data_IF_491771927827
#
_entry.id   IF_491771927827
#
_cell.length_a   1.000
_cell.length_b   1.000
_cell.length_c   1.000
_cell.angle_alpha   90.00
_cell.angle_beta   90.00
_cell.angle_gamma   90.00
#
_symmetry.space_group_name_H-M   'P 1'
#
loop_
_entity.id
_entity.type
_entity.pdbx_description
1 polymer ?
#
# COMPACT_ATOMS: atom_id res chain seq x y z
N UNK A 1 8.88 -15.89 -16.98
CA UNK A 1 9.48 -15.80 -16.27
C UNK A 1 9.48 -16.96 -15.16
N UNK A 2 10.23 -16.98 -14.23
CA UNK A 2 10.17 -17.88 -13.00
C UNK A 2 9.18 -17.75 -11.96
N UNK A 3 8.37 -18.33 -11.45
CA UNK A 3 6.99 -17.84 -11.21
C UNK A 3 7.79 -16.96 -9.77
N UNK A 4 8.90 -17.42 -9.20
CA UNK A 4 9.65 -16.75 -8.10
C UNK A 4 9.53 -15.23 -8.36
N UNK A 5 10.45 -15.04 -9.67
CA UNK A 5 10.43 -12.98 -10.32
C UNK A 5 8.67 -12.68 -10.47
N UNK A 6 8.09 -13.51 -10.72
CA UNK A 6 6.77 -12.83 -10.86
C UNK A 6 6.25 -12.62 -10.11
N UNK A 7 6.23 -13.19 -8.82
CA UNK A 7 5.37 -13.18 -7.26
C UNK A 7 6.34 -11.88 -6.92
N UNK A 8 7.65 -11.59 -6.94
CA UNK A 8 8.34 -10.58 -6.41
C UNK A 8 7.75 -9.36 -6.93
N UNK A 9 8.22 -9.26 -8.22
CA UNK A 9 7.32 -8.24 -9.39
C UNK A 9 6.04 -7.63 -8.40
N UNK A 10 5.13 -8.36 -8.30
CA UNK A 10 3.59 -7.91 -8.33
C UNK A 10 3.25 -8.00 -6.98
N UNK A 11 4.15 -8.06 -5.83
CA UNK A 11 3.75 -7.67 -4.94
C UNK A 11 3.55 -6.24 -4.76
N UNK A 12 2.20 -6.03 -4.06
CA UNK A 12 1.81 -4.71 -3.62
C UNK A 12 2.10 -4.54 -1.87
N UNK A 13 2.31 -3.21 -1.35
CA UNK A 13 2.79 -2.59 -0.13
C UNK A 13 1.32 -2.58 0.32
N UNK A 14 1.35 -2.86 1.51
CA UNK A 14 0.17 -3.14 2.56
C UNK A 14 1.20 -2.40 3.93
N UNK A 15 1.24 -0.63 3.67
CA UNK A 15 0.88 -0.33 4.76
C UNK A 15 -0.24 -0.42 5.99
N UNK A 16 0.50 -0.64 6.93
CA UNK A 16 -0.33 -0.96 8.28
C UNK A 16 0.36 -0.84 9.57
N UNK A 17 -0.54 0.10 10.58
CA UNK A 17 0.09 0.52 11.71
C UNK A 17 -0.43 -1.16 12.62
N UNK A 18 -1.25 -1.78 12.38
CA UNK A 18 -1.82 -3.02 12.56
C UNK A 18 -0.43 -3.48 13.34
N UNK A 19 -0.33 -4.50 14.56
CA UNK A 19 0.53 -5.85 14.99
C UNK A 19 0.19 -6.80 14.17
N UNK A 20 1.63 -7.92 14.04
CA UNK A 20 1.22 -8.90 13.51
C UNK A 20 -0.23 -9.78 13.97
N UNK A 21 -0.56 -10.05 15.29
CA UNK A 21 -1.86 -10.46 15.51
C UNK A 21 -2.88 -9.85 14.41
N UNK A 22 -2.96 -9.02 14.77
CA UNK A 22 -3.77 -7.62 14.07
C UNK A 22 -4.16 -8.25 12.51
N UNK A 23 -2.89 -7.98 11.76
CA UNK A 23 -2.82 -8.52 10.61
C UNK A 23 -3.66 -10.06 10.27
N UNK A 24 -2.95 -10.87 11.08
CA UNK A 24 -3.67 -11.95 11.03
C UNK A 24 -5.13 -12.67 11.09
N UNK A 25 -5.74 -11.40 12.08
CA UNK A 25 -7.03 -11.58 11.86
C UNK A 25 -8.03 -10.93 10.65
N UNK A 26 -7.28 -9.71 10.84
CA UNK A 26 -8.28 -8.74 10.23
C UNK A 26 -7.65 -8.42 8.62
N UNK A 27 -6.77 -9.07 7.98
CA UNK A 27 -6.30 -9.25 6.61
C UNK A 27 -6.39 -10.71 6.10
N UNK A 28 -7.26 -10.75 5.02
CA UNK A 28 -7.95 -11.98 4.18
C UNK A 28 -5.92 -12.88 4.01
N UNK A 29 -6.12 -13.91 3.91
CA UNK A 29 -4.58 -15.15 3.73
C UNK A 29 -4.17 -14.60 2.48
N UNK A 30 -5.40 -14.70 1.69
CA UNK A 30 -5.34 -14.24 0.12
C UNK A 30 -4.54 -12.60 -0.13
N UNK A 31 -5.00 -11.99 0.51
CA UNK A 31 -4.45 -10.56 0.09
C UNK A 31 -3.01 -10.48 1.31
N UNK A 32 -2.90 -11.25 2.10
CA UNK A 32 -1.30 -11.18 2.80
C UNK A 32 0.03 -11.97 1.61
N UNK A 33 -0.47 -13.48 1.20
CA UNK A 33 0.19 -13.81 0.35
C UNK A 33 0.28 -13.12 -0.86
N UNK A 34 -0.03 -11.90 -1.30
CA UNK A 34 0.20 -11.60 -2.78
C UNK A 34 0.88 -9.70 -2.20
N UNK A 35 0.61 -9.76 -0.87
CA UNK A 35 1.46 -8.01 -0.32
C UNK A 35 2.77 -8.42 0.32
N UNK A 36 3.70 -7.18 -0.11
CA UNK A 36 4.10 -6.80 1.05
C UNK A 36 4.05 -5.57 2.30
N UNK A 37 4.47 -6.36 3.30
CA UNK A 37 3.92 -5.52 4.72
C UNK A 37 4.78 -6.23 5.83
N UNK A 38 4.90 -4.99 7.08
CA UNK A 38 5.80 -5.35 8.00
C UNK A 38 5.34 -4.82 8.69
N UNK A 39 4.78 -5.43 9.86
CA UNK A 39 3.92 -5.03 11.20
C UNK A 39 4.29 -3.67 11.87
N UNK A 40 3.30 -2.60 12.25
CA UNK A 40 3.40 -1.43 12.32
C UNK A 40 4.50 -0.64 11.67
N UNK A 41 4.92 -0.95 10.27
CA UNK A 41 4.79 0.09 9.75
C UNK A 41 3.76 0.48 8.39
N UNK A 42 3.35 1.95 9.25
CA UNK A 42 1.87 2.59 8.70
C UNK A 42 2.73 3.42 7.17
N UNK A 43 3.96 3.65 7.66
CA UNK A 43 4.64 5.08 6.80
C UNK A 43 4.76 3.94 5.27
N UNK A 44 4.38 4.32 4.31
CA UNK A 44 4.53 4.10 2.97
C UNK A 44 5.60 3.90 1.96
N UNK A 45 6.24 5.24 2.65
CA UNK A 45 8.27 5.20 1.83
C UNK A 45 8.56 4.54 2.53
N UNK A 46 9.06 4.00 4.11
CA UNK A 46 9.57 2.69 4.43
C UNK A 46 9.33 1.56 3.86
N UNK A 47 8.05 1.47 3.88
CA UNK A 47 7.61 0.19 3.44
C UNK A 47 7.57 -0.08 2.01
N UNK A 48 7.81 0.52 0.92
CA UNK A 48 8.77 0.90 -0.23
C UNK A 48 10.05 0.92 -0.42
N UNK A 49 10.66 1.07 0.39
CA UNK A 49 11.94 1.31 0.40
C UNK A 49 12.59 -0.21 0.72
N UNK A 50 11.64 -0.49 1.93
CA UNK A 50 11.90 -2.12 2.43
C UNK A 50 11.63 -2.83 1.50
N UNK A 51 10.66 -3.06 0.88
CA UNK A 51 10.59 -3.59 -0.57
C UNK A 51 11.31 -3.78 -1.45
N UNK A 52 11.98 -2.59 -1.93
CA UNK A 52 12.59 -2.55 -3.14
C UNK A 52 14.07 -3.22 -2.48
N UNK A 53 14.62 -3.06 -1.32
CA UNK A 53 15.82 -3.32 -0.94
C UNK A 53 15.77 -5.25 -0.94
N UNK A 54 14.64 -5.34 -0.21
CA UNK A 54 14.32 -6.79 -0.35
C UNK A 54 13.80 -7.43 -1.90
N UNK A 55 13.20 -6.63 -2.56
CA UNK A 55 13.32 -7.06 -4.11
C UNK A 55 14.59 -7.18 -4.64
N UNK A 56 15.89 -6.77 -4.17
CA UNK A 56 16.78 -6.50 -5.00
C UNK A 56 17.66 -7.63 -4.48
N UNK A 57 17.42 -8.01 -3.13
CA UNK A 57 18.09 -9.20 -2.61
C UNK A 57 17.55 -10.07 -2.73
N UNK A 58 16.44 -10.18 -3.07
CA UNK A 58 15.28 -11.76 -3.73
C UNK A 58 15.86 -12.20 -5.03
N UNK A 59 16.33 -10.99 -5.91
CA UNK A 59 16.37 -11.12 -7.17
C UNK A 59 17.74 -11.18 -7.21
N UNK A 60 19.15 -11.12 -6.31
CA UNK A 60 20.52 -11.58 -6.52
C UNK A 60 20.92 -10.21 -6.63
N UNK A 61 20.22 -8.97 -6.96
CA UNK A 61 20.95 -7.64 -7.43
C UNK A 61 22.20 -7.37 -6.18
N UNK A 62 21.40 -7.57 -4.50
CA UNK A 62 22.23 -7.36 -3.74
C UNK A 62 22.98 -8.42 -2.64
N UNK A 63 23.79 -8.60 -1.86
CA UNK A 63 24.14 -9.69 -0.79
C UNK A 63 23.13 -9.53 0.17
N UNK A 64 22.53 -9.92 1.16
CA UNK A 64 22.04 -10.24 2.63
C UNK A 64 22.45 -9.17 3.55
N UNK A 65 24.24 -8.98 3.37
CA UNK A 65 24.29 -8.22 4.63
C UNK A 65 24.49 -6.52 4.28
N UNK A 66 24.81 -6.32 2.63
CA UNK A 66 24.14 -5.10 2.07
C UNK A 66 22.39 -4.80 2.30
N UNK A 67 21.55 -5.50 1.79
CA UNK A 67 20.37 -5.68 1.96
C UNK A 67 20.02 -5.13 3.72
N UNK A 68 20.54 -5.78 4.40
CA UNK A 68 20.48 -5.82 5.94
C UNK A 68 20.55 -3.96 6.46
N UNK A 69 22.40 -3.68 5.67
CA UNK A 69 23.12 -2.41 6.29
C UNK A 69 21.74 -1.86 5.43
N UNK A 70 21.10 -1.39 4.45
CA UNK A 70 20.50 -0.42 3.57
C UNK A 70 19.56 -0.32 4.57
N UNK A 71 18.71 -1.44 4.61
CA UNK A 71 17.15 -1.76 5.06
C UNK A 71 17.36 -0.75 6.60
N UNK A 72 18.61 -1.01 7.23
CA UNK A 72 19.09 -0.37 8.73
C UNK A 72 19.29 1.00 8.47
N UNK A 73 20.10 1.53 7.16
CA UNK A 73 20.40 2.90 7.38
C UNK A 73 18.88 4.00 7.29
N UNK A 74 18.26 3.45 5.96
CA UNK A 74 17.06 3.63 5.82
C UNK A 74 15.91 3.62 7.42
N UNK A 75 15.92 2.71 7.90
CA UNK A 75 15.17 2.58 9.56
C UNK A 75 15.42 3.74 10.57
N UNK A 76 17.03 4.40 10.73
CA UNK A 76 17.37 5.17 11.25
C UNK A 76 17.34 6.82 10.40
N UNK A 77 17.27 6.89 9.55
CA UNK A 77 16.92 7.81 8.75
C UNK A 77 15.55 8.17 8.78
N UNK A 78 14.73 7.44 8.43
CA UNK A 78 13.50 7.55 8.80
C UNK A 78 13.12 7.71 10.45
N UNK A 79 13.74 7.78 11.21
CA UNK A 79 13.39 8.00 13.02
C UNK A 79 12.78 6.84 13.68
N UNK A 80 13.01 5.59 13.05
CA UNK A 80 12.40 4.31 13.45
C UNK A 80 13.31 2.95 14.51
N UNK A 81 14.44 4.07 14.59
CA UNK A 81 15.49 3.28 15.48
C UNK A 81 15.22 4.10 17.10
N UNK A 82 14.51 2.66 17.82
CA UNK A 82 14.44 2.95 19.25
C UNK A 82 15.45 3.01 20.00
N UNK A 83 16.67 2.32 19.46
CA UNK A 83 17.70 1.94 20.49
C UNK A 83 17.62 0.35 20.68
N UNK A 84 16.55 -0.37 20.77
CA UNK A 84 16.19 -1.38 21.37
C UNK A 84 16.88 -2.70 20.50
N UNK A 85 17.46 -4.05 20.59
CA UNK A 85 17.80 -5.03 20.04
C UNK A 85 16.20 -5.50 19.83
N UNK A 86 14.72 -4.79 20.13
CA UNK A 86 13.50 -5.57 19.95
C UNK A 86 12.95 -6.01 18.73
N UNK A 87 12.04 -6.73 18.25
CA UNK A 87 11.24 -7.32 17.12
C UNK A 87 10.36 -5.77 17.14
N UNK A 88 9.91 -4.93 17.86
CA UNK A 88 9.70 -3.44 17.90
C UNK A 88 10.20 -2.24 16.78
N UNK A 89 11.74 -2.43 17.23
CA UNK A 89 12.76 -1.81 16.82
C UNK A 89 12.89 -2.42 15.53
N UNK A 90 12.25 -1.16 14.19
CA UNK A 90 12.55 -1.36 12.67
C UNK A 90 13.89 -1.28 12.83
N UNK A 91 14.79 -0.59 12.61
CA UNK A 91 16.13 -0.48 13.06
C UNK A 91 17.28 -1.97 13.48
N UNK A 92 16.27 -2.25 14.33
CA UNK A 92 17.09 -3.53 15.21
C UNK A 92 17.51 -4.71 14.03
N UNK A 93 18.40 -5.85 14.55
CA UNK A 93 19.29 -6.80 13.92
C UNK A 93 18.22 -7.75 13.41
N UNK A 94 18.08 -8.19 14.78
CA UNK A 94 16.55 -9.25 14.79
C UNK A 94 15.03 -8.68 14.07
N UNK A 95 14.98 -7.73 13.73
CA UNK A 95 13.58 -7.50 13.27
C UNK A 95 13.89 -7.01 11.49
N UNK A 96 15.38 -6.65 11.05
CA UNK A 96 15.54 -6.85 9.88
C UNK A 96 15.96 -8.47 9.04
N UNK A 97 16.68 -9.33 9.74
CA UNK A 97 16.64 -10.54 9.76
C UNK A 97 15.47 -11.38 9.41
N UNK A 98 14.36 -11.06 10.29
CA UNK A 98 13.09 -11.54 10.43
C UNK A 98 12.59 -11.06 8.72
N UNK A 99 12.20 -9.83 8.57
CA UNK A 99 12.11 -9.26 7.05
C UNK A 99 12.91 -9.82 6.06
N UNK A 100 14.36 -9.95 6.09
CA UNK A 100 14.44 -10.48 4.86
C UNK A 100 14.42 -12.45 4.91
N UNK A 101 14.68 -12.77 5.86
CA UNK A 101 14.82 -14.50 5.69
C UNK A 101 13.18 -15.00 5.63
N UNK A 102 12.06 -14.22 6.36
CA UNK A 102 10.66 -14.33 5.64
C UNK A 102 10.29 -14.26 4.78
N UNK A 103 10.53 -13.27 3.88
CA UNK A 103 10.92 -12.99 2.30
C UNK A 103 11.25 -13.69 1.71
N UNK A 104 12.73 -14.40 2.19
CA UNK A 104 13.13 -15.00 1.11
C UNK A 104 12.43 -16.65 0.78
N UNK A 105 12.41 -16.94 2.38
CA UNK A 105 11.92 -18.41 2.39
C UNK A 105 10.46 -18.37 1.79
N UNK A 106 9.10 -17.52 1.78
CA UNK A 106 8.01 -17.10 0.71
C UNK A 106 8.41 -17.50 -0.67
N UNK A 107 9.72 -16.35 -1.25
CA UNK A 107 10.00 -17.02 -2.19
C UNK A 107 9.90 -17.84 -2.93
N UNK A 108 11.07 -18.72 -1.95
CA UNK A 108 11.61 -19.85 -1.89
C UNK A 108 10.30 -20.71 -2.23
N UNK A 109 9.19 -20.64 -1.62
CA UNK A 109 7.92 -21.57 -1.13
C UNK A 109 7.39 -21.53 -2.69
N UNK A 110 6.87 -20.38 -3.24
CA UNK A 110 6.07 -19.72 -4.32
C UNK A 110 6.97 -20.72 -5.85
N UNK A 111 8.22 -20.77 -5.62
CA UNK A 111 8.98 -21.56 -6.64
C UNK A 111 8.82 -23.08 -6.46
N UNK A 112 8.86 -22.99 -5.11
CA UNK A 112 9.01 -24.95 -5.16
C UNK A 112 7.79 -25.55 -5.51
N UNK A 113 5.83 -24.32 -5.18
CA UNK A 113 4.96 -24.99 -5.18
C UNK A 113 4.58 -24.97 -6.68
N UNK A 114 5.24 -24.02 -7.86
CA UNK A 114 4.99 -24.15 -9.07
C UNK A 114 5.56 -25.51 -9.52
N UNK A 115 7.24 -26.01 -9.57
CA UNK A 115 7.48 -27.25 -9.63
C UNK A 115 6.98 -28.29 -8.88
N UNK A 116 6.95 -28.12 -8.03
CA UNK A 116 5.79 -29.69 -7.08
C UNK A 116 4.70 -29.65 -7.72
N UNK A 117 3.49 -28.88 -7.94
CA UNK A 117 2.41 -28.98 -8.98
C UNK A 117 2.62 -29.04 -9.96
N UNK A 118 3.50 -29.39 -10.72
CA UNK A 118 3.62 -29.11 -12.35
C UNK A 118 2.67 -30.51 -12.49
N UNK A 119 2.35 -31.01 -14.01
CA UNK A 119 1.77 -32.23 -14.08
C UNK A 119 2.85 -33.45 -14.51
N UNK A 120 3.76 -32.82 -14.82
CA UNK A 120 4.68 -33.63 -14.66
C UNK A 120 5.37 -34.31 -13.24
N UNK A 121 5.56 -33.65 -12.43
CA UNK A 121 5.82 -34.08 -10.85
C UNK A 121 4.77 -34.43 -10.33
N UNK A 122 3.50 -33.96 -10.45
CA UNK A 122 1.99 -34.97 -9.79
C UNK A 122 2.20 -36.35 -10.09
N UNK A 123 2.47 -36.51 -11.68
CA UNK A 123 2.55 -37.98 -12.35
C UNK A 123 3.63 -38.84 -11.78
N UNK A 124 4.72 -38.30 -11.38
CA UNK A 124 5.87 -38.86 -10.69
C UNK A 124 5.52 -38.84 -8.99
N UNK A 125 5.93 -37.57 -8.55
CA UNK A 125 5.44 -37.95 -6.54
C UNK A 125 4.38 -37.07 -6.13
N UNK A 126 3.24 -37.73 -6.42
CA UNK A 126 1.82 -37.45 -5.84
C UNK A 126 1.99 -37.05 -4.68
N UNK A 127 2.91 -37.40 -3.68
CA UNK A 127 2.83 -37.42 -2.26
C UNK A 127 4.04 -36.61 -1.79
N UNK A 128 4.14 -36.18 -0.85
CA UNK A 128 5.26 -35.39 0.09
C UNK A 128 5.54 -35.84 1.40
N UNK A 129 6.81 -36.33 2.02
CA UNK A 129 6.74 -36.33 3.30
C UNK A 129 7.34 -35.24 4.33
N UNK A 130 6.52 -35.04 5.06
CA UNK A 130 6.98 -33.59 5.71
C UNK A 130 8.24 -33.54 6.67
N UNK A 131 9.16 -32.46 6.56
CA UNK A 131 10.30 -32.53 7.13
C UNK A 131 9.94 -31.54 7.89
N UNK A 132 10.40 -31.73 9.47
CA UNK A 132 10.13 -30.55 10.25
C UNK A 132 11.14 -30.21 10.61
N UNK A 133 11.69 -28.82 10.87
CA UNK A 133 12.68 -28.27 11.79
C UNK A 133 13.93 -28.30 10.84
N UNK A 134 14.76 -28.73 9.71
CA UNK A 134 15.59 -29.42 9.10
C UNK A 134 16.73 -28.32 9.23
N UNK A 135 17.63 -29.06 9.84
CA UNK A 135 19.06 -28.01 10.24
C UNK A 135 19.15 -27.45 11.47
N UNK A 136 17.61 -27.13 12.07
CA UNK A 136 17.24 -25.89 13.32
C UNK A 136 18.03 -26.83 14.31
N UNK A 137 18.75 -26.04 15.08
CA UNK A 137 19.46 -26.43 16.52
C UNK A 137 18.56 -26.46 17.52
N UNK A 138 17.21 -25.79 17.44
CA UNK A 138 16.76 -25.67 18.25
C UNK A 138 15.08 -25.87 17.68
N UNK A 139 14.68 -26.94 17.51
CA UNK A 139 13.23 -27.55 16.48
C UNK A 139 12.34 -27.03 17.33
N UNK A 140 10.84 -27.27 16.87
CA UNK A 140 10.20 -26.68 17.79
C UNK A 140 8.71 -27.59 17.39
N UNK A 141 8.50 -28.13 18.76
CA UNK A 141 7.69 -29.11 18.80
C UNK A 141 6.55 -29.50 18.54
N UNK A 142 5.66 -28.37 18.08
CA UNK A 142 4.38 -27.71 17.50
C UNK A 142 4.84 -28.40 15.92
N UNK A 143 5.90 -27.86 15.35
CA UNK A 143 6.48 -28.41 14.02
C UNK A 143 6.65 -29.80 13.83
N UNK A 144 7.90 -30.22 14.79
CA UNK A 144 8.49 -31.47 15.36
C UNK A 144 6.76 -32.92 15.09
N UNK A 145 5.27 -32.18 15.75
CA UNK A 145 4.63 -33.54 15.17
C UNK A 145 4.28 -34.17 14.45
N UNK A 146 4.58 -33.09 13.07
CA UNK A 146 4.55 -33.35 11.72
C UNK A 146 5.69 -33.87 11.03
N UNK A 147 6.81 -34.69 11.37
CA UNK A 147 8.10 -34.78 11.06
C UNK A 147 7.85 -36.35 10.51
N UNK A 148 7.93 -36.66 9.32
CA UNK A 148 7.96 -38.11 8.92
C UNK A 148 6.58 -37.92 8.37
N UNK A 149 5.73 -37.57 9.11
CA UNK A 149 4.12 -37.60 8.18
C UNK A 149 3.97 -37.62 6.34
N UNK A 150 3.57 -37.92 5.89
CA UNK A 150 2.96 -38.54 4.37
C UNK A 150 1.78 -37.96 4.38
N UNK A 151 2.00 -37.21 3.42
CA UNK A 151 0.47 -36.02 2.62
C UNK A 151 0.67 -36.40 1.26
N UNK A 152 -0.98 -36.76 0.67
CA UNK A 152 -1.13 -36.38 -0.53
C UNK A 152 -0.80 -34.82 -0.56
N UNK A 153 -0.29 -34.34 -2.50
CA UNK A 153 -0.43 -33.31 -2.19
C UNK A 153 -1.60 -32.38 -2.79
N UNK A 154 -2.64 -33.18 -2.53
CA UNK A 154 -4.39 -32.31 -2.50
C UNK A 154 -4.69 -32.34 -0.91
N UNK A 155 -4.44 -33.20 -0.64
CA UNK A 155 -4.49 -32.82 1.00
C UNK A 155 -4.64 -31.33 1.55
N UNK A 156 -5.98 -30.99 1.81
CA UNK A 156 -6.23 -29.50 2.73
C UNK A 156 -5.36 -29.13 3.73
N UNK A 157 -4.63 -29.97 4.43
CA UNK A 157 -3.89 -29.63 5.16
C UNK A 157 -2.70 -28.88 4.61
N UNK A 158 -2.65 -29.55 3.70
CA UNK A 158 -0.89 -28.74 3.01
C UNK A 158 -1.40 -27.02 2.69
N UNK A 159 -2.53 -26.56 2.54
CA UNK A 159 -2.94 -25.22 2.06
C UNK A 159 -2.85 -24.35 3.48
N UNK A 160 -2.66 -24.62 4.83
CA UNK A 160 -2.22 -24.34 6.15
C UNK A 160 -0.83 -24.35 6.20
N UNK A 161 -0.14 -26.05 6.11
CA UNK A 161 0.84 -26.30 6.68
C UNK A 161 1.78 -26.22 5.63
N UNK A 162 1.83 -25.65 4.41
CA UNK A 162 2.82 -25.83 3.04
C UNK A 162 4.11 -24.54 4.12
N UNK A 163 5.36 -25.17 4.51
CA UNK A 163 6.39 -24.16 4.60
C UNK A 163 6.43 -23.11 3.70
N UNK A 164 6.96 -21.69 4.14
CA UNK A 164 7.18 -21.48 5.94
C UNK A 164 5.71 -20.86 6.08
N UNK A 165 5.04 -21.74 6.92
CA UNK A 165 3.31 -21.53 7.74
C UNK A 165 3.72 -20.84 9.39
N UNK A 166 4.76 -20.58 9.80
CA UNK A 166 4.94 -19.73 10.68
C UNK A 166 6.43 -19.04 10.51
N UNK A 167 6.89 -17.91 11.24
CA UNK A 167 8.10 -17.00 11.10
C UNK A 167 9.37 -18.26 12.01
N UNK A 168 10.48 -18.11 11.19
CA UNK A 168 11.29 -18.51 11.66
C UNK A 168 11.31 -20.39 11.27
N UNK A 169 10.07 -20.63 10.22
CA UNK A 169 9.92 -22.05 9.86
C UNK A 169 11.03 -22.36 9.08
N UNK A 170 11.64 -23.07 9.39
CA UNK A 170 12.27 -24.28 8.79
C UNK A 170 12.28 -25.94 7.91
N UNK A 171 10.96 -25.68 8.06
CA UNK A 171 10.38 -27.08 7.51
C UNK A 171 10.53 -27.29 6.15
N UNK A 172 10.52 -28.36 5.55
CA UNK A 172 10.58 -28.64 4.27
C UNK A 172 9.38 -29.98 3.76
N UNK A 173 8.67 -29.94 2.47
CA UNK A 173 8.21 -30.77 2.07
C UNK A 173 9.26 -32.11 0.74
N UNK A 174 9.54 -33.06 1.34
CA UNK A 174 10.46 -33.81 0.32
C UNK A 174 9.17 -34.69 -0.22
N UNK A 175 9.20 -34.64 -2.01
CA UNK A 175 8.11 -35.13 -2.67
C UNK A 175 8.60 -36.63 -2.53
N UNK A 176 8.07 -37.51 -2.80
CA UNK A 176 8.28 -38.52 -2.85
C UNK A 176 7.24 -39.62 -3.70
N UNK A 177 7.70 -40.44 -4.22
CA UNK A 177 6.90 -41.70 -5.18
C UNK A 177 6.16 -42.13 -4.24
N UNK A 178 4.87 -42.87 -5.14
CA UNK A 178 3.98 -43.71 -4.41
C UNK A 178 4.22 -45.51 -4.06
N UNK A 179 5.40 -45.27 -4.64
CA UNK A 179 6.80 -46.70 -4.10
C UNK A 179 6.82 -46.14 -2.42
N UNK A 180 7.70 -45.13 -2.67
CA UNK A 180 8.16 -44.65 -1.67
C UNK A 180 7.32 -44.75 0.03
N UNK A 181 6.49 -44.35 -0.73
CA UNK A 181 4.96 -43.84 0.33
C UNK A 181 4.51 -44.96 1.20
N UNK A 182 4.61 -45.62 0.50
CA UNK A 182 3.80 -47.28 0.62
C UNK A 182 5.44 -48.10 1.62
N UNK A 183 6.08 -47.85 1.02
CA UNK A 183 6.97 -48.35 2.38
C UNK A 183 7.78 -47.65 3.20
N UNK A 184 6.84 -46.29 3.46
CA UNK A 184 7.42 -45.72 4.82
C UNK A 184 5.92 -45.67 5.27
N UNK A 185 4.79 -46.95 5.94
CA UNK A 185 3.60 -46.90 5.92
C UNK A 185 2.41 -45.99 5.12
N UNK A 186 2.75 -45.71 4.03
CA UNK A 186 1.41 -44.77 3.52
C UNK A 186 1.44 -43.44 3.50
N UNK A 187 0.35 -42.84 3.17
CA UNK A 187 0.08 -41.50 3.53
C UNK A 187 -1.44 -41.45 4.42
N UNK A 188 -1.26 -40.53 5.21
CA UNK A 188 -2.35 -40.15 6.31
C UNK A 188 -3.62 -40.17 5.88
N UNK A 189 -4.52 -40.51 6.13
CA UNK A 189 -6.17 -40.47 5.74
C UNK A 189 -6.29 -38.75 5.40
N UNK A 190 -7.15 -38.10 4.27
CA UNK A 190 -7.37 -36.76 3.98
C UNK A 190 -7.70 -35.92 4.89
N UNK A 191 -7.12 -34.95 4.99
CA UNK A 191 -7.65 -34.06 6.42
C UNK A 191 -9.30 -33.46 5.55
N UNK A 192 -10.18 -33.23 6.36
CA UNK A 192 -11.73 -33.16 5.69
C UNK A 192 -11.48 -31.25 5.47
N UNK A 193 -11.75 -30.91 4.73
CA UNK A 193 -11.96 -29.53 4.55
C UNK A 193 -12.14 -28.45 5.88
N UNK A 194 -13.40 -29.19 6.63
CA UNK A 194 -13.43 -28.37 7.65
C UNK A 194 -12.97 -28.37 8.63
N UNK A 195 -12.23 -28.95 9.08
CA UNK A 195 -11.29 -29.59 10.02
C UNK A 195 -9.35 -29.15 9.62
N UNK A 196 -9.71 -28.16 8.81
CA UNK A 196 -8.22 -27.75 8.64
C UNK A 196 -8.24 -26.78 9.11
N UNK A 197 -7.36 -26.49 10.06
CA UNK A 197 -6.69 -25.19 11.05
C UNK A 197 -5.63 -24.78 10.82
N UNK A 198 -5.47 -23.44 11.20
CA UNK A 198 -3.93 -23.09 11.69
C UNK A 198 -3.42 -22.74 12.67
N UNK A 199 -2.37 -23.50 12.56
CA UNK A 199 -1.46 -23.49 13.84
C UNK A 199 -0.84 -22.77 14.29
N UNK A 200 -0.54 -21.55 13.39
CA UNK A 200 0.68 -20.86 13.70
C UNK A 200 0.67 -20.04 14.74
N UNK A 201 1.67 -20.11 15.46
CA UNK A 201 1.72 -19.21 17.35
C UNK A 201 1.64 -18.01 17.04
N UNK A 202 2.32 -17.82 16.16
CA UNK A 202 2.50 -15.94 16.16
C UNK A 202 1.22 -15.06 15.29
N UNK A 203 0.28 -16.44 14.33
CA UNK A 203 -0.63 -15.64 13.43
C UNK A 203 -0.31 -15.81 11.95
N UNK A 204 1.33 -15.85 11.59
CA UNK A 204 1.76 -15.78 10.21
C UNK A 204 1.66 -16.99 9.31
N UNK A 205 0.50 -16.84 8.65
CA UNK A 205 0.44 -18.32 7.54
C UNK A 205 0.48 -17.62 6.21
N UNK A 206 1.03 -18.34 5.59
CA UNK A 206 1.36 -18.37 3.82
C UNK A 206 1.33 -19.62 3.16
N UNK A 207 0.32 -19.33 1.94
CA UNK A 207 -0.09 -20.19 1.23
C UNK A 207 0.21 -19.96 -0.06
N UNK A 208 1.28 -20.87 -0.27
CA UNK A 208 2.26 -20.36 -1.80
C UNK A 208 1.15 -20.28 -2.95
N UNK A 209 -0.08 -21.51 -3.00
CA UNK A 209 -1.30 -21.57 -3.72
C UNK A 209 -1.76 -20.12 -4.04
N UNK A 210 -1.86 -18.92 -3.56
CA UNK A 210 -2.17 -17.83 -3.42
C UNK A 210 -1.81 -17.19 -4.17
N UNK A 211 -0.29 -17.10 -3.94
CA UNK A 211 0.44 -16.31 -5.43
C UNK A 211 0.17 -16.85 -6.73
N UNK A 212 -0.33 -17.65 -6.92
CA UNK A 212 -1.18 -18.41 -8.46
C UNK A 212 -2.33 -18.14 -8.16
N UNK A 213 -2.95 -18.29 -7.76
CA UNK A 213 -4.65 -17.75 -7.78
C UNK A 213 -5.12 -16.83 -8.52
N UNK A 214 -5.43 -16.77 -9.75
CA UNK A 214 -6.54 -15.95 -10.73
C UNK A 214 -7.48 -16.01 -10.20
N UNK A 215 -8.56 -15.18 -9.62
CA UNK A 215 -9.60 -15.75 -9.63
C UNK A 215 -10.85 -16.12 -10.76
N UNK A 216 -11.52 -16.78 -11.04
CA UNK A 216 -12.09 -16.98 -12.10
C UNK A 216 -12.62 -15.64 -12.81
N UNK A 217 -12.17 -15.49 -14.29
CA UNK A 217 -12.18 -14.26 -15.16
C UNK A 217 -12.74 -14.07 -16.05
N UNK A 218 -13.63 -15.04 -16.54
CA UNK A 218 -13.87 -15.40 -18.08
C UNK A 218 -14.58 -14.01 -18.78
N UNK A 219 -14.52 -13.00 -18.18
CA UNK A 219 -14.55 -11.90 -18.39
C UNK A 219 -13.92 -10.78 -17.83
N UNK A 220 -12.64 -11.25 -17.21
CA UNK A 220 -11.50 -9.84 -16.87
C UNK A 220 -10.30 -10.60 -17.19
N UNK A 221 -9.71 -9.32 -17.64
CA UNK A 221 -8.47 -8.80 -17.51
C UNK A 221 -7.14 -9.40 -16.88
N UNK A 222 -6.04 -9.76 -16.59
CA UNK A 222 -4.99 -10.15 -15.65
C UNK A 222 -4.68 -9.02 -14.02
N UNK A 223 -4.63 -9.71 -13.14
CA UNK A 223 -5.17 -9.46 -11.84
C UNK A 223 -3.85 -7.63 -11.97
N UNK A 224 -4.65 -6.21 -11.90
CA UNK A 224 -3.89 -5.75 -12.47
C UNK A 224 -4.03 -4.55 -10.77
N UNK A 225 -3.28 -3.95 -10.71
CA UNK A 225 -2.99 -2.97 -9.50
C UNK A 225 -4.56 -2.53 -9.13
N UNK A 226 -5.28 -2.19 -10.00
CA UNK A 226 -6.85 -1.47 -10.17
C UNK A 226 -7.34 -2.64 -9.11
N UNK A 227 -7.46 -3.89 -9.24
CA UNK A 227 -8.49 -5.23 -8.34
C UNK A 227 -7.72 -5.34 -7.18
N UNK A 228 -6.69 -5.07 -6.60
CA UNK A 228 -6.16 -4.99 -5.39
C UNK A 228 -6.97 -4.03 -5.02
N UNK A 229 -6.90 -2.66 -5.33
CA UNK A 229 -7.03 -1.47 -5.13
C UNK A 229 -9.24 -1.56 -4.68
N UNK A 230 -9.78 -2.62 -5.58
CA UNK A 230 -10.76 -2.25 -5.86
C UNK A 230 -11.60 -3.69 -4.36
N UNK A 231 -10.72 -4.89 -4.48
CA UNK A 231 -10.81 -5.29 -3.69
C UNK A 231 -10.67 -4.61 -1.98
N UNK A 232 -9.77 -4.01 -1.79
CA UNK A 232 -9.36 -2.96 -0.29
C UNK A 232 -11.24 -2.27 -0.03
N UNK A 233 -10.90 -1.43 -1.48
CA UNK A 233 -12.15 -0.42 -0.83
C UNK A 233 -13.04 -1.20 -0.45
N UNK A 234 -14.21 -2.28 -0.97
CA UNK A 234 -15.10 -3.42 -0.55
C UNK A 234 -14.81 -3.69 0.54
N UNK A 235 -13.62 -3.78 1.08
CA UNK A 235 -13.72 -4.69 2.56
C UNK A 235 -13.31 -3.49 3.18
N UNK A 236 -12.86 -1.95 3.13
CA UNK A 236 -13.06 -1.04 3.89
C UNK A 236 -14.62 -0.83 4.11
N UNK A 237 -15.43 -0.77 3.36
CA UNK A 237 -16.73 -0.41 3.01
C UNK A 237 -17.55 -1.40 3.82
N UNK A 238 -17.25 -2.32 3.78
CA UNK A 238 -18.20 -3.53 4.59
C UNK A 238 -17.47 -3.74 5.86
N UNK A 239 -16.37 -2.90 6.36
CA UNK A 239 -15.75 -3.10 7.64
C UNK A 239 -14.94 -4.58 7.88
N UNK A 240 -14.63 -4.99 6.94
CA UNK A 240 -13.62 -6.21 6.98
C UNK A 240 -12.03 -5.56 6.93
N UNK A 241 -12.33 -4.20 6.17
CA UNK A 241 -10.87 -3.58 6.81
C UNK A 241 -11.17 -2.53 7.34
N UNK A 242 -10.14 -2.21 8.55
CA UNK A 242 -10.15 -0.41 9.14
C UNK A 242 -9.75 0.59 7.92
N UNK A 243 -10.01 1.64 8.14
CA UNK A 243 -8.83 2.61 7.40
C UNK A 243 -7.14 1.84 6.86
N UNK A 244 -7.16 2.27 5.61
CA UNK A 244 -5.84 2.02 5.06
C UNK A 244 -5.11 2.44 4.02
N UNK A 245 -4.38 2.81 4.06
CA UNK A 245 -3.17 3.64 2.87
C UNK A 245 -2.39 2.16 2.18
N UNK A 246 -1.91 2.83 1.22
CA UNK A 246 -1.27 1.34 -0.12
C UNK A 246 -0.71 2.59 -1.06
N UNK A 247 0.37 2.13 -1.03
CA UNK A 247 1.73 2.80 -2.46
C UNK A 247 0.96 1.49 -3.79
N UNK A 248 -0.01 2.15 -4.30
CA UNK A 248 -0.22 1.07 -5.65
C UNK A 248 0.56 0.88 -6.66
N UNK A 249 1.26 1.96 -6.80
CA UNK A 249 2.55 1.78 -7.77
C UNK A 249 3.71 2.48 -7.04
N UNK A 250 5.31 2.23 -7.37
CA UNK A 250 6.10 2.44 -7.09
C UNK A 250 6.83 3.70 -7.89
N UNK A 251 7.67 5.04 -7.44
CA UNK A 251 8.41 5.34 -8.62
C UNK A 251 8.52 5.17 -9.79
N UNK A 252 8.35 5.54 -11.30
CA UNK A 252 9.24 5.04 -12.52
C UNK A 252 10.10 5.67 -12.49
N UNK A 253 10.62 5.20 -14.10
CA UNK A 253 11.79 6.31 -14.61
C UNK A 253 11.82 6.45 -16.01
N UNK A 254 11.97 6.74 -17.17
CA UNK A 254 11.78 7.48 -18.26
C UNK A 254 10.92 7.51 -18.83
N UNK A 255 9.76 7.76 -18.27
CA UNK A 255 8.31 7.16 -19.28
C UNK A 255 8.32 9.09 -19.46
N UNK A 256 8.14 9.08 -20.65
CA UNK A 256 7.66 10.81 -20.84
C UNK A 256 6.43 10.76 -20.13
N UNK A 257 6.11 12.67 -20.37
CA UNK A 257 5.45 13.36 -19.14
C UNK A 257 4.32 13.47 -20.33
N UNK A 258 2.66 13.31 -19.44
CA UNK A 258 1.81 13.67 -20.61
C UNK A 258 1.20 14.63 -20.61
N UNK A 259 0.65 15.14 -21.78
CA UNK A 259 0.39 16.31 -22.08
C UNK A 259 -0.67 16.58 -21.11
N UNK A 260 -0.67 17.83 -20.66
CA UNK A 260 -1.61 18.98 -19.59
C UNK A 260 -2.56 19.67 -20.88
N UNK A 261 -3.51 20.16 -19.90
CA UNK A 261 -4.26 21.49 -20.59
C UNK A 261 -4.24 22.49 -21.43
N UNK A 262 -4.36 23.12 -22.07
CA UNK A 262 -4.00 24.40 -22.67
C UNK A 262 -3.66 25.34 -21.22
N UNK A 263 -2.35 25.49 -21.11
CA UNK A 263 -2.19 26.02 -19.69
C UNK A 263 -2.96 27.66 -19.77
N UNK A 264 -3.23 28.41 -21.02
CA UNK A 264 -4.07 29.89 -20.24
C UNK A 264 -5.34 29.74 -19.42
N UNK A 265 -6.32 28.61 -19.99
CA UNK A 265 -7.35 28.52 -19.34
C UNK A 265 -7.19 28.58 -17.64
N UNK A 266 -6.04 27.38 -17.40
CA UNK A 266 -6.01 27.52 -16.33
C UNK A 266 -5.13 28.75 -15.22
N UNK A 267 -4.21 29.48 -16.21
CA UNK A 267 -3.63 30.46 -15.71
C UNK A 267 -4.55 31.54 -15.33
N UNK A 268 -6.02 31.75 -16.43
CA UNK A 268 -7.16 33.06 -16.43
C UNK A 268 -7.55 32.75 -15.10
N UNK A 269 -8.00 31.45 -14.57
CA UNK A 269 -8.80 30.75 -13.31
C UNK A 269 -7.54 31.30 -12.41
N UNK A 270 -6.47 30.81 -12.05
CA UNK A 270 -5.35 31.44 -11.15
C UNK A 270 -5.74 32.71 -10.95
N UNK A 271 -5.20 33.56 -12.13
CA UNK A 271 -4.92 34.94 -12.11
C UNK A 271 -6.52 35.79 -11.51
N UNK A 272 -7.75 35.10 -11.67
CA UNK A 272 -8.61 35.27 -11.34
C UNK A 272 -8.78 34.87 -9.56
N UNK A 273 -8.26 34.38 -8.97
CA UNK A 273 -8.71 34.00 -7.85
C UNK A 273 -7.05 34.26 -6.98
N UNK A 274 -6.11 34.49 -7.41
CA UNK A 274 -4.84 35.46 -7.53
C UNK A 274 -4.83 36.76 -6.25
N UNK A 275 -5.60 37.98 -7.16
CA UNK A 275 -5.95 39.04 -6.39
C UNK A 275 -6.62 39.08 -5.55
N UNK A 276 -7.82 37.66 -5.37
CA UNK A 276 -9.30 37.73 -4.38
C UNK A 276 -8.30 37.43 -2.80
N UNK A 277 -7.40 36.69 -3.22
CA UNK A 277 -6.99 35.68 -2.16
C UNK A 277 -5.97 36.65 -1.77
N UNK A 278 -5.23 37.42 -2.27
CA UNK A 278 -3.90 38.01 -1.61
C UNK A 278 -4.25 39.58 -0.66
N UNK A 279 -5.55 39.19 -1.10
CA UNK A 279 -5.97 41.26 -0.39
C UNK A 279 -7.32 40.45 0.68
N UNK A 280 -7.29 39.16 0.97
CA UNK A 280 -8.25 38.45 2.17
C UNK A 280 -7.25 37.97 2.87
N UNK A 281 -5.74 37.31 2.54
CA UNK A 281 -4.70 37.39 3.65
C UNK A 281 -4.44 38.16 4.04
N UNK A 282 -4.02 39.86 3.65
CA UNK A 282 -3.26 41.00 3.69
C UNK A 282 -5.01 41.14 5.04
N UNK A 283 -5.98 41.09 4.49
CA UNK A 283 -7.08 41.88 5.64
C UNK A 283 -6.79 40.53 6.98
N UNK A 284 -6.55 39.42 6.92
CA UNK A 284 -6.55 38.75 8.05
C UNK A 284 -4.97 38.93 8.73
N UNK A 285 -4.50 39.58 8.17
CA UNK A 285 -2.82 40.24 9.11
C UNK A 285 -1.67 38.86 8.52
N UNK A 286 -1.91 38.62 7.65
CA UNK A 286 -0.99 37.37 6.63
C UNK A 286 -0.40 38.12 5.40
N UNK A 287 0.62 37.67 5.70
CA UNK A 287 1.42 38.16 4.32
C UNK A 287 1.46 36.85 3.11
N UNK A 288 1.18 37.10 2.20
CA UNK A 288 0.34 36.43 1.11
C UNK A 288 1.67 35.90 0.24
N UNK A 289 2.71 36.79 0.27
CA UNK A 289 4.10 36.30 -0.28
C UNK A 289 5.32 35.69 0.64
N UNK A 290 4.85 35.35 1.95
CA UNK A 290 5.67 34.64 2.64
C UNK A 290 4.96 33.90 3.94
N UNK A 291 3.97 33.21 3.09
CA UNK A 291 3.69 32.27 4.60
C UNK A 291 4.02 31.40 4.49
N UNK A 292 3.85 30.74 6.00
CA UNK A 292 4.79 29.77 6.43
C UNK A 292 5.33 28.54 5.89
N UNK A 293 5.77 27.53 5.52
CA UNK A 293 6.05 26.29 4.96
C UNK A 293 5.22 25.84 5.99
N UNK A 294 4.67 24.09 5.48
CA UNK A 294 4.07 23.51 6.03
C UNK A 294 4.23 23.23 7.17
N UNK A 295 5.97 22.81 7.44
CA UNK A 295 6.64 21.98 8.50
C UNK A 295 6.52 22.87 9.83
N UNK A 296 6.81 24.94 9.08
CA UNK A 296 6.53 25.64 10.48
C UNK A 296 4.98 25.73 10.92
N UNK A 297 3.78 25.71 10.07
CA UNK A 297 2.38 25.40 10.43
C UNK A 297 1.98 24.26 10.96
N UNK A 298 2.61 23.29 10.94
CA UNK A 298 2.56 21.99 11.38
C UNK A 298 3.20 22.01 13.32
N UNK A 299 4.41 22.68 12.93
CA UNK A 299 4.65 23.07 14.42
C UNK A 299 4.33 23.85 15.38
N UNK A 300 3.77 24.83 14.74
CA UNK A 300 3.10 26.11 15.44
C UNK A 300 1.66 25.11 15.96
N UNK A 301 1.09 24.09 14.94
CA UNK A 301 0.03 23.80 15.65
C UNK A 301 -0.20 22.52 16.75
N UNK A 302 0.79 21.78 16.64
CA UNK A 302 1.71 20.67 17.57
C UNK A 302 1.70 21.48 18.94
N UNK A 303 2.31 22.55 18.74
CA UNK A 303 2.86 23.93 20.18
C UNK A 303 1.82 23.95 20.90
N UNK A 304 0.89 24.62 19.47
CA UNK A 304 -0.30 25.39 20.24
C UNK A 304 -2.03 24.69 20.89
N UNK A 305 -1.48 23.47 20.32
CA UNK A 305 -2.89 22.15 20.52
C UNK A 305 -4.10 22.92 19.41
N UNK A 306 -3.99 23.66 18.77
CA UNK A 306 -5.04 24.55 17.69
C UNK A 306 -4.65 24.26 16.66
N UNK A 307 -5.80 23.99 15.83
CA UNK A 307 -5.63 24.12 14.21
C UNK A 307 -6.28 25.46 14.14
N UNK A 308 -5.34 26.61 13.66
CA UNK A 308 -5.59 27.84 13.03
C UNK A 308 -7.23 26.98 12.21
N UNK A 309 -8.36 28.38 12.84
CA UNK A 309 -9.21 28.38 11.92
C UNK A 309 -9.61 28.33 10.67
N UNK A 310 -9.57 27.41 9.96
CA UNK A 310 -9.93 27.64 8.13
C UNK A 310 -10.32 29.20 7.80
N UNK A 311 -9.89 29.62 7.07
CA UNK A 311 -10.03 30.72 5.92
C UNK A 311 -11.33 30.98 6.10
N UNK A 312 -11.70 32.39 6.88
CA UNK A 312 -13.30 32.22 7.25
C UNK A 312 -14.06 32.40 5.84
N UNK A 313 -15.17 31.83 6.27
CA UNK A 313 -16.59 31.66 5.23
C UNK A 313 -16.59 33.27 4.48
N UNK A 314 -16.09 33.82 4.79
CA UNK A 314 -16.35 35.68 4.08
C UNK A 314 -15.20 35.56 2.57
N UNK A 315 -13.92 34.82 3.22
CA UNK A 315 -13.11 34.50 1.73
C UNK A 315 -13.21 33.59 0.89
N UNK A 316 -14.11 32.33 1.39
CA UNK A 316 -14.58 31.12 0.89
C UNK A 316 -15.19 31.65 -0.25
N UNK A 317 -16.48 32.68 0.53
CA UNK A 317 -17.21 32.70 -0.59
C UNK A 317 -17.23 33.79 -1.79
N UNK A 318 -15.55 34.27 -1.69
CA UNK A 318 -14.97 34.86 -3.21
C UNK A 318 -14.39 34.18 -3.92
N UNK A 319 -14.02 32.78 -3.95
CA UNK A 319 -13.78 31.63 -4.83
C UNK A 319 -14.62 31.36 -6.04
N UNK A 320 -14.23 31.35 -7.14
CA UNK A 320 -15.31 31.16 -8.41
C UNK A 320 -16.36 29.65 -7.62
N UNK A 321 -17.37 30.01 -7.86
CA UNK A 321 -18.61 29.13 -7.56
C UNK A 321 -18.98 27.59 -8.12
N UNK A 322 -17.93 27.81 -9.82
CA UNK A 322 -17.94 26.70 -10.57
C UNK A 322 -16.68 26.32 -10.11
N UNK A 323 -16.20 25.14 -10.24
CA UNK A 323 -15.20 23.97 -10.25
C UNK A 323 -14.46 24.68 -11.64
N UNK A 324 -12.82 24.67 -11.29
CA UNK A 324 -12.02 25.11 -11.96
C UNK A 324 -11.31 23.69 -12.75
N UNK A 325 -11.42 22.89 -13.89
CA UNK A 325 -10.62 21.81 -14.26
C UNK A 325 -8.47 22.05 -14.46
N UNK A 326 -8.26 21.72 -13.38
CA UNK A 326 -6.62 22.02 -13.61
C UNK A 326 -5.65 20.86 -14.34
N UNK A 327 -6.74 19.77 -14.82
CA UNK A 327 -5.75 18.83 -15.76
C UNK A 327 -6.39 17.48 -15.75
N UNK A 328 -5.84 16.37 -16.07
CA UNK A 328 -6.88 15.02 -16.11
C UNK A 328 -5.69 14.00 -15.16
N UNK A 329 -6.27 13.02 -14.39
CA UNK A 329 -5.25 12.05 -13.55
C UNK A 329 -4.81 11.66 -14.56
N UNK A 330 -3.19 10.97 -15.03
CA UNK A 330 -2.17 10.38 -15.48
C UNK A 330 -2.45 8.69 -15.71
N UNK A 331 -2.65 8.21 -17.17
CA UNK A 331 -3.16 6.90 -17.26
C UNK A 331 -2.68 5.78 -16.49
N UNK A 332 -1.59 6.23 -15.97
CA UNK A 332 -0.80 5.13 -15.46
C UNK A 332 -1.05 5.12 -13.70
N UNK A 333 -1.38 6.43 -13.23
CA UNK A 333 -1.42 6.82 -11.78
C UNK A 333 -3.56 5.84 -11.55
N UNK A 334 -3.94 6.74 -12.97
CA UNK A 334 -5.72 6.49 -12.85
C UNK A 334 -5.77 4.31 -12.92
N UNK A 335 -5.35 4.24 -13.99
CA UNK A 335 -5.48 2.36 -13.67
C UNK A 335 -4.46 1.62 -12.60
N UNK A 336 -3.54 2.60 -11.82
CA UNK A 336 -2.96 2.10 -10.66
C UNK A 336 -3.78 2.27 -9.37
N UNK A 337 -4.60 3.47 -9.90
CA UNK A 337 -5.65 3.74 -8.26
C UNK A 337 -7.19 2.80 -8.71
N UNK A 338 -7.20 2.21 -9.75
CA UNK A 338 -8.25 1.25 -10.43
C UNK A 338 -9.49 2.09 -10.28
N UNK A 339 -9.16 3.54 -10.83
CA UNK A 339 -10.32 4.60 -11.83
C UNK A 339 -9.74 4.54 -13.32
N UNK A 340 -11.43 5.25 -13.76
CA UNK A 340 -10.84 5.86 -15.28
C UNK A 340 -10.44 6.93 -15.02
N UNK A 341 -9.78 7.36 -15.88
CA UNK A 341 -9.00 8.66 -16.16
C UNK A 341 -9.86 10.13 -15.84
N UNK A 342 -9.89 10.27 -14.63
CA UNK A 342 -10.82 11.70 -14.44
C UNK A 342 -9.83 13.08 -14.34
N UNK A 343 -11.35 13.78 -14.77
CA UNK A 343 -10.88 15.43 -14.56
C UNK A 343 -10.37 16.03 -13.44
N UNK A 344 -9.39 16.62 -12.83
CA UNK A 344 -8.77 17.36 -11.64
C UNK A 344 -9.58 18.50 -11.65
N UNK A 345 -10.61 18.88 -10.73
CA UNK A 345 -10.74 19.82 -10.21
C UNK A 345 -10.01 20.76 -9.35
N UNK A 346 -10.26 21.70 -8.96
CA UNK A 346 -10.11 22.90 -7.98
C UNK A 346 -11.28 23.49 -7.41
N UNK A 347 -11.99 23.09 -6.70
CA UNK A 347 -13.22 23.72 -6.52
C UNK A 347 -13.10 24.69 -5.06
N UNK A 348 -14.25 25.59 -4.36
CA UNK A 348 -14.92 26.31 -3.77
C UNK A 348 -14.81 25.04 -2.42
N UNK A 349 -14.37 24.79 -1.37
CA UNK A 349 -13.66 23.40 -0.54
C UNK A 349 -15.25 23.59 0.23
N UNK A 350 -16.05 22.17 0.32
CA UNK A 350 -16.84 21.69 0.81
C UNK A 350 -17.07 21.72 2.39
N UNK A 351 -18.30 22.01 2.98
CA UNK A 351 -18.53 21.81 4.66
C UNK A 351 -18.78 20.22 4.86
N UNK A 352 -19.47 19.77 4.17
CA UNK A 352 -19.75 17.87 4.71
C UNK A 352 -18.38 17.26 4.50
N UNK A 353 -17.47 17.44 4.55
CA UNK A 353 -15.95 16.66 4.43
C UNK A 353 -14.75 17.32 5.49
N UNK A 354 -15.04 18.65 5.66
CA UNK A 354 -14.18 19.30 6.41
C UNK A 354 -13.10 19.71 5.80
N UNK A 355 -12.87 19.70 4.65
CA UNK A 355 -11.94 20.18 3.95
C UNK A 355 -12.47 21.50 2.90
N UNK A 356 -11.94 22.33 3.75
CA UNK A 356 -11.99 24.42 2.97
C UNK A 356 -11.01 24.38 2.31
N UNK A 357 -11.41 25.38 1.16
CA UNK A 357 -9.82 25.32 0.69
C UNK A 357 -8.73 25.95 0.83
N UNK A 358 -7.68 25.70 1.76
CA UNK A 358 -7.06 26.88 2.14
C UNK A 358 -5.67 27.52 1.35
N UNK A 359 -5.48 28.66 0.90
CA UNK A 359 -4.74 29.22 -0.25
C UNK A 359 -3.20 28.76 0.46
N UNK A 360 -3.14 28.44 1.83
CA UNK A 360 -1.67 27.64 2.29
C UNK A 360 -1.23 26.45 1.41
N UNK A 361 -2.66 25.91 1.32
CA UNK A 361 -2.19 24.24 0.50
C UNK A 361 -2.24 24.57 -0.92
N UNK A 362 -1.99 25.62 -1.75
CA UNK A 362 -2.22 25.82 -2.69
C UNK A 362 -0.95 26.90 -3.21
N UNK A 363 -0.47 27.41 -1.88
CA UNK A 363 0.13 29.30 -2.25
C UNK A 363 0.87 28.90 -3.59
N UNK A 364 1.86 28.10 -3.71
CA UNK A 364 2.42 28.22 -5.01
C UNK A 364 1.92 27.67 -6.61
N UNK A 365 0.81 27.27 -6.11
CA UNK A 365 -0.21 27.62 -7.62
C UNK A 365 -0.83 29.16 -7.87
N UNK A 366 -0.94 29.90 -6.89
CA UNK A 366 -1.51 31.05 -6.50
C UNK A 366 -0.63 32.53 -6.50
N UNK A 367 0.27 31.99 -5.76
CA UNK A 367 1.42 33.49 -5.88
C UNK A 367 2.13 33.45 -7.38
N UNK A 368 2.58 32.24 -8.32
CA UNK A 368 3.15 32.60 -9.34
C UNK A 368 2.48 31.19 -10.32
N UNK A 369 1.81 31.53 -11.21
CA UNK A 369 1.54 30.96 -11.95
C UNK A 369 2.36 30.03 -12.66
N UNK A 370 3.83 30.08 -13.52
CA UNK A 370 4.38 29.66 -13.65
C UNK A 370 5.03 28.30 -12.15
N UNK A 371 4.92 28.32 -12.07
CA UNK A 371 5.35 27.44 -10.90
C UNK A 371 4.05 26.32 -10.34
N UNK A 372 2.83 27.14 -10.40
CA UNK A 372 1.57 26.18 -10.54
C UNK A 372 1.96 25.07 -12.00
N UNK A 373 1.97 26.03 -12.78
CA UNK A 373 2.28 25.25 -14.30
C UNK A 373 3.36 24.13 -13.84
N UNK A 374 4.37 24.34 -13.43
CA UNK A 374 5.37 23.46 -13.15
C UNK A 374 5.09 22.17 -12.19
N UNK A 375 4.58 22.61 -11.39
CA UNK A 375 4.02 21.56 -10.50
C UNK A 375 3.13 20.74 -11.11
N UNK A 376 2.42 20.70 -11.68
CA UNK A 376 1.15 20.66 -12.88
C UNK A 376 1.82 19.17 -13.50
N UNK A 377 2.94 20.08 -13.76
CA UNK A 377 3.86 18.72 -14.85
C UNK A 377 4.73 17.91 -14.14
N UNK A 378 5.69 18.02 -12.95
CA UNK A 378 6.18 17.61 -12.14
C UNK A 378 4.95 16.53 -11.49
N UNK A 379 3.90 16.42 -11.22
CA UNK A 379 2.94 15.81 -10.90
C UNK A 379 1.88 15.03 -11.73
N UNK A 380 0.54 15.91 -11.90
CA UNK A 380 -0.57 15.36 -12.64
C UNK A 380 -0.20 14.86 -13.98
N UNK A 381 0.92 15.63 -14.37
CA UNK A 381 1.59 15.02 -16.11
C UNK A 381 2.32 14.37 -15.63
N UNK A 382 3.17 13.94 -15.17
CA UNK A 382 4.24 12.69 -14.53
C UNK A 382 4.34 11.35 -14.47
N UNK A 383 3.83 10.64 -15.22
CA UNK A 383 3.90 9.23 -15.27
C UNK A 383 4.49 8.46 -14.46
N UNK A 384 6.12 9.05 -14.27
CA UNK A 384 7.22 8.77 -12.88
C UNK A 384 6.73 8.74 -11.44
N UNK A 385 5.69 9.37 -11.05
CA UNK A 385 5.19 9.08 -9.98
C UNK A 385 5.13 8.50 -9.30
N UNK A 386 5.36 8.15 -7.79
CA UNK A 386 5.03 7.28 -7.02
C UNK A 386 3.30 7.51 -6.83
N UNK A 387 2.16 6.16 -6.59
CA UNK A 387 1.40 6.48 -6.73
C UNK A 387 0.25 5.86 -5.55
N UNK A 388 0.30 6.55 -4.52
CA UNK A 388 -0.63 6.08 -3.16
C UNK A 388 -2.17 6.48 -3.20
N UNK A 389 -2.55 5.31 -2.90
CA UNK A 389 -4.13 5.27 -2.49
C UNK A 389 -4.87 5.49 -1.08
N UNK A 390 -5.37 5.53 -0.63
CA UNK A 390 -5.57 5.90 0.79
C UNK A 390 -7.19 5.52 0.81
N UNK A 391 -8.08 4.67 2.02
CA UNK A 391 -9.11 4.44 1.60
C UNK A 391 -10.03 4.29 3.14
N UNK A 392 -10.85 5.31 3.34
CA UNK A 392 -11.49 5.78 5.10
C UNK A 392 -13.16 5.19 4.57
N UNK A 393 -14.01 4.21 5.35
CA UNK A 393 -15.08 4.29 5.69
C UNK A 393 -15.74 5.82 6.07
N UNK A 394 -16.71 5.95 5.55
CA UNK A 394 -17.52 7.11 5.58
C UNK A 394 -18.99 6.90 5.31
N UNK A 395 -20.03 7.68 5.32
CA UNK A 395 -21.32 8.27 5.48
C UNK A 395 -21.95 8.97 4.46
N UNK A 396 -22.68 8.95 3.26
CA UNK A 396 -23.32 10.27 2.71
C UNK A 396 -24.69 9.69 3.50
N UNK A 397 -25.57 10.89 4.08
CA UNK A 397 -26.94 10.81 3.78
C UNK A 397 -27.83 11.38 2.58
N UNK A 398 -28.71 10.33 2.36
CA UNK A 398 -29.09 10.31 1.22
C UNK A 398 -30.73 10.33 1.04
N UNK A 399 -31.01 11.03 0.50
CA UNK A 399 -32.79 11.06 0.93
C UNK A 399 -33.46 10.30 0.26
N UNK A 400 -34.16 9.19 0.08
CA UNK A 400 -34.84 8.34 -0.61
C UNK A 400 -36.18 8.33 -0.45
N UNK A 401 -36.90 8.37 -0.65
CA UNK A 401 -38.15 8.17 -0.72
C UNK A 401 -38.90 9.37 0.86
N UNK A 402 -38.10 10.75 0.69
CA UNK A 402 -38.92 10.99 1.89
C UNK A 402 -37.73 10.88 2.81
N UNK A 403 -36.94 9.92 2.96
CA UNK A 403 -36.82 9.58 4.51
C UNK A 403 -34.53 9.64 4.60
N UNK A 404 -34.62 10.14 5.52
CA UNK A 404 -32.95 10.26 5.75
C UNK A 404 -32.42 8.94 5.72
N UNK A 405 -31.98 7.84 4.97
CA UNK A 405 -31.04 7.06 4.93
C UNK A 405 -29.59 7.40 4.40
N UNK A 406 -28.72 6.64 5.90
CA UNK A 406 -26.90 6.79 5.60
C UNK A 406 -26.35 5.44 4.87
N UNK A 407 -26.00 5.79 4.15
CA UNK A 407 -25.17 4.73 2.90
C UNK A 407 -24.02 5.11 3.11
N UNK A 408 -23.08 3.82 3.82
CA UNK A 408 -21.76 3.45 3.85
C UNK A 408 -21.07 3.75 2.74
N UNK A 409 -20.06 4.46 2.37
CA UNK A 409 -19.07 4.71 1.46
C UNK A 409 -17.57 4.29 1.59
N UNK A 410 -16.84 4.54 0.66
CA UNK A 410 -15.27 4.26 1.23
C UNK A 410 -14.81 5.71 0.14
N UNK A 411 -14.61 6.64 1.29
CA UNK A 411 -13.68 7.66 0.69
C UNK A 411 -12.24 7.13 0.04
N UNK A 412 -12.12 7.57 -1.18
CA UNK A 412 -10.84 6.64 -1.37
C UNK A 412 -9.61 8.04 -2.15
N UNK A 413 -8.73 8.51 -1.47
CA UNK A 413 -7.73 9.68 -1.44
C UNK A 413 -6.49 9.08 -2.72
N UNK A 414 -6.11 9.52 -3.73
CA UNK A 414 -5.26 10.09 -4.09
C UNK A 414 -3.93 10.55 -4.32
N UNK A 415 -2.63 10.19 -4.07
CA UNK A 415 -1.75 11.00 -4.01
C UNK A 415 -0.62 10.99 -5.41
N UNK A 416 -0.39 11.92 -5.89
CA UNK A 416 0.75 11.47 -6.44
C UNK A 416 2.39 11.97 -5.67
N UNK A 417 3.55 11.08 -6.06
CA UNK A 417 4.18 11.82 -4.82
C UNK A 417 5.57 11.51 -6.23
N UNK A 418 6.41 12.96 -6.25
CA UNK A 418 7.53 12.53 -7.58
C UNK A 418 9.05 13.01 -6.55
N UNK A 419 9.66 11.69 -6.18
CA UNK A 419 10.42 11.70 -5.44
C UNK A 419 11.96 12.42 -5.69
N UNK A 420 12.08 12.82 -6.74
CA UNK A 420 13.34 13.52 -7.81
C UNK A 420 13.00 14.70 -7.23
N UNK A 421 12.04 15.71 -7.34
CA UNK A 421 11.69 16.88 -7.50
C UNK A 421 11.14 17.36 -5.91
N UNK A 422 10.49 16.20 -4.94
CA UNK A 422 9.83 16.33 -3.74
C UNK A 422 8.10 17.05 -4.03
N UNK A 423 7.77 17.12 -5.42
CA UNK A 423 6.33 17.42 -6.17
C UNK A 423 5.06 16.36 -5.36
N UNK A 424 4.59 17.02 -4.41
CA UNK A 424 3.15 15.89 -4.61
C UNK A 424 1.58 16.73 -5.01
N UNK A 425 0.98 15.75 -5.13
CA UNK A 425 -0.52 16.32 -5.43
C UNK A 425 -1.40 15.28 -4.95
N UNK A 426 -2.74 15.74 -4.14
CA UNK A 426 -3.38 15.37 -3.61
C UNK A 426 -4.74 15.27 -3.54
N UNK A 427 -5.67 14.56 -4.43
CA UNK A 427 -6.86 14.55 -4.67
C UNK A 427 -7.61 13.42 -3.94
N UNK A 428 -9.16 13.92 -3.86
CA UNK A 428 -10.05 12.75 -3.79
C UNK A 428 -10.72 12.53 -4.48
N UNK A 429 -11.51 10.87 -4.81
CA UNK A 429 -12.93 10.71 -6.11
C UNK A 429 -13.58 11.31 -5.02
N UNK A 430 -14.32 12.11 -6.20
CA UNK A 430 -16.03 12.01 -5.77
C UNK A 430 -17.02 11.98 -6.87
N UNK A 431 -17.30 10.67 -7.56
CA UNK A 431 -18.25 10.03 -8.27
C UNK A 431 -17.17 10.20 -9.86
N UNK A 432 -17.13 10.93 -10.26
CA UNK A 432 -17.05 10.73 -12.02
C UNK A 432 -15.76 11.93 -11.97
N UNK A 433 -15.05 12.27 -11.26
CA UNK A 433 -14.27 13.57 -11.02
C UNK A 433 -13.35 13.54 -9.39
N UNK A 434 -12.45 13.91 -9.91
CA UNK A 434 -11.30 14.43 -8.67
C UNK A 434 -11.23 15.72 -8.15
N UNK A 435 -11.47 15.62 -7.18
CA UNK A 435 -11.11 17.13 -6.03
C UNK A 435 -10.05 17.14 -5.84
N UNK A 436 -8.98 17.97 -6.51
CA UNK A 436 -7.50 18.63 -5.71
C UNK A 436 -7.87 18.94 -4.29
N UNK A 437 -6.81 18.25 -3.52
CA UNK A 437 -7.42 18.85 -1.89
C UNK A 437 -5.92 19.79 -1.80
N UNK A 438 -4.48 19.48 -1.89
CA UNK A 438 -3.68 19.73 -1.42
C UNK A 438 -2.64 19.95 -2.58
N UNK A 439 -1.22 20.42 -2.95
CA UNK A 439 -0.27 20.90 -3.21
C UNK A 439 0.75 21.18 -2.90
N UNK A 440 2.28 20.66 -2.75
CA UNK A 440 3.24 21.60 -2.63
C UNK A 440 4.32 21.09 -3.23
N UNK A 441 5.35 21.23 -2.73
CA UNK A 441 6.94 20.70 -2.15
C UNK A 441 7.15 19.82 -1.10
N UNK A 442 7.29 18.69 -1.17
CA UNK A 442 7.49 18.39 0.76
C UNK A 442 8.44 17.14 0.86
N UNK A 443 9.27 17.28 1.90
CA UNK A 443 10.04 15.51 1.75
C UNK A 443 9.45 14.46 1.80
N UNK A 444 10.41 13.58 1.63
CA UNK A 444 9.77 11.99 1.24
C UNK A 444 8.36 11.69 2.44
N UNK A 445 8.75 12.07 3.79
CA UNK A 445 7.91 11.56 4.75
C UNK A 445 6.42 12.42 4.73
N UNK A 446 6.34 13.60 4.31
CA UNK A 446 4.85 14.27 4.60
C UNK A 446 3.38 13.20 4.08
N UNK A 447 3.90 13.03 2.70
CA UNK A 447 2.68 11.56 2.61
C UNK A 447 2.80 10.47 3.87
N UNK A 448 3.22 10.50 4.81
CA UNK A 448 3.50 9.04 5.62
C UNK A 448 3.06 9.73 7.05
N UNK A 449 3.36 10.98 7.88
CA UNK A 449 2.88 11.01 8.70
C UNK A 449 1.62 11.96 8.70
N UNK A 450 0.76 12.98 7.93
CA UNK A 450 0.01 13.62 8.09
C UNK A 450 -1.52 12.66 7.24
N UNK A 451 -0.83 11.85 6.02
CA UNK A 451 -2.04 10.90 5.42
C UNK A 451 -2.44 9.17 6.45
N UNK A 452 -1.69 9.39 7.75
CA UNK A 452 -2.56 7.99 8.71
C UNK A 452 -4.14 8.49 9.11
N UNK A 453 -4.58 7.63 8.12
CA UNK A 453 -6.00 7.97 8.77
C UNK A 453 -6.28 7.12 10.36
N UNK A 454 -6.87 8.20 11.18
CA UNK A 454 -6.94 7.74 12.08
C UNK A 454 -8.45 7.33 12.40
#
# INVERSE_FOLDING_TARGET
MPAKQEWIKNRVNLPTAKGSGEISRDIPAQIRARAFFSARVAEAHILDRFRSITDDYLSGRIGRDEARALLREYARASGKDDGTESLKNLASTARLELILDQNAKMARAVYRHERMYSPAALRVFPYVRYRASVGSRQPRSEHGKYDGMIFRKDDPWLRTHTPPWDFGCNCELEQITEKQAAKLGGPVSPTPPERVKVDSRNGFSFDPAHAFETEDLTGMQPASRASIVRQAEEAVRDQRLGPVGMIVAPAAQGLPPAELPKLDEVRAGFDAMKETARRELENAGLDPDHLPDYLTVNQAVRDSGKVPENITGAVRDRFPAEPIKVGTLNSRAAEAAGIPQLPVLLERGNSRYGIEHLWRNHKELFAVPENAVRLLRETLGNPNCRVVVSMKRAAVTSHVAGRKEKQPICLKRIVLHNPTTGGYCVMVQSGEQLRLVSWHNAGEDYGDSEWRLE
#
